data_IF_291510932608
#
_entry.id   IF_291510932608
#
_cell.length_a   1.000
_cell.length_b   1.000
_cell.length_c   1.000
_cell.angle_alpha   90.00
_cell.angle_beta   90.00
_cell.angle_gamma   90.00
#
_symmetry.space_group_name_H-M   'P 1'
#
loop_
_entity.id
_entity.type
_entity.pdbx_description
1 polymer ?
#
# COMPACT_ATOMS: atom_id res chain seq x y z
N UNK A 1 1.33 10.84 -13.35
CA UNK A 1 0.54 10.41 -12.24
C UNK A 1 1.80 10.24 -10.92
N UNK A 2 2.24 9.29 -11.44
CA UNK A 2 2.68 8.26 -9.65
C UNK A 2 3.62 9.14 -8.98
N UNK A 3 4.72 9.32 -10.21
CA UNK A 3 5.54 10.72 -9.76
C UNK A 3 5.58 12.33 -9.70
N UNK A 4 4.27 12.65 -9.42
CA UNK A 4 3.68 14.21 -9.48
C UNK A 4 3.29 14.35 -7.60
N UNK A 5 3.17 13.02 -6.86
CA UNK A 5 3.04 13.71 -5.72
C UNK A 5 4.76 13.44 -5.39
N UNK A 6 5.72 12.84 -5.52
CA UNK A 6 7.38 12.63 -5.36
C UNK A 6 7.79 14.33 -5.86
N UNK A 7 7.45 14.29 -6.95
CA UNK A 7 7.48 16.17 -7.55
C UNK A 7 6.90 17.15 -6.70
N UNK A 8 5.84 16.84 -5.85
CA UNK A 8 5.17 18.35 -4.82
C UNK A 8 6.28 18.30 -3.98
N UNK A 9 5.82 17.11 -3.31
CA UNK A 9 6.86 16.84 -2.11
C UNK A 9 8.00 17.44 -2.13
N UNK A 10 8.71 17.21 -3.34
CA UNK A 10 10.08 17.70 -3.59
C UNK A 10 10.21 18.99 -3.99
N UNK A 11 8.91 19.50 -4.50
CA UNK A 11 8.81 21.52 -4.49
C UNK A 11 8.53 21.83 -3.15
N UNK A 12 7.82 21.38 -2.22
CA UNK A 12 7.55 22.01 -0.97
C UNK A 12 8.70 21.56 -0.31
N UNK A 13 9.37 20.79 0.17
CA UNK A 13 10.80 20.37 0.47
C UNK A 13 11.74 21.44 -0.08
N UNK A 14 11.85 21.95 -1.34
CA UNK A 14 12.73 22.91 -1.37
C UNK A 14 12.28 24.75 -1.40
N UNK A 15 10.86 24.27 -1.26
CA UNK A 15 9.85 26.02 -0.95
C UNK A 15 10.12 25.79 0.45
N UNK A 16 10.57 25.11 1.41
CA UNK A 16 11.13 25.12 2.78
C UNK A 16 9.46 25.13 3.20
N UNK A 17 8.61 24.48 2.82
CA UNK A 17 6.96 24.75 3.11
C UNK A 17 6.48 23.57 3.98
N UNK A 18 7.15 22.84 4.22
CA UNK A 18 6.86 21.69 4.95
C UNK A 18 6.78 21.87 6.96
N UNK A 19 6.93 23.55 7.16
CA UNK A 19 6.31 23.51 8.64
C UNK A 19 7.66 23.19 9.35
N UNK A 20 7.24 23.01 10.73
CA UNK A 20 8.44 23.42 12.03
C UNK A 20 9.20 22.04 11.83
N UNK A 21 8.84 20.74 11.58
CA UNK A 21 9.18 19.37 11.81
C UNK A 21 9.64 18.73 10.22
N UNK A 22 10.36 19.59 9.33
CA UNK A 22 10.21 18.89 7.70
C UNK A 22 10.31 17.47 7.41
N UNK A 23 10.99 16.55 8.34
CA UNK A 23 11.30 15.22 8.50
C UNK A 23 9.63 14.45 8.59
N UNK A 24 9.29 14.62 9.98
CA UNK A 24 8.02 14.22 10.16
C UNK A 24 6.85 14.40 9.02
N UNK A 25 6.93 15.53 8.72
CA UNK A 25 5.96 15.71 7.58
C UNK A 25 6.32 15.07 6.04
N UNK A 26 7.32 14.85 5.68
CA UNK A 26 7.81 14.12 4.71
C UNK A 26 7.43 12.55 5.46
N UNK A 27 7.42 11.97 6.46
CA UNK A 27 7.52 10.69 7.07
C UNK A 27 5.71 10.12 6.56
N UNK A 28 4.85 11.53 7.50
CA UNK A 28 3.48 11.12 7.34
C UNK A 28 3.09 11.03 5.74
N UNK A 29 3.32 12.13 5.17
CA UNK A 29 3.19 12.43 3.79
C UNK A 29 3.35 10.90 2.93
N UNK A 30 4.79 10.73 2.86
CA UNK A 30 5.27 9.06 2.47
C UNK A 30 4.51 7.89 2.94
N UNK A 31 3.89 8.14 4.02
CA UNK A 31 3.29 7.10 4.25
C UNK A 31 1.39 7.07 4.18
N UNK A 32 1.39 8.51 3.89
CA UNK A 32 -0.51 8.46 3.21
C UNK A 32 -0.12 8.05 1.87
N UNK A 33 0.75 8.62 0.86
CA UNK A 33 0.94 8.23 -0.69
C UNK A 33 1.01 6.66 -0.66
N UNK A 34 1.69 5.53 0.22
CA UNK A 34 1.62 4.20 0.44
C UNK A 34 0.55 3.94 0.46
N UNK A 35 -0.28 3.97 1.79
CA UNK A 35 -2.24 3.42 2.01
C UNK A 35 -3.12 3.96 0.42
N UNK A 36 -2.67 5.31 -0.21
CA UNK A 36 -3.68 5.55 -1.23
C UNK A 36 -2.97 4.68 -2.68
N UNK A 37 -1.96 4.14 -2.79
CA UNK A 37 -1.63 3.14 -3.95
C UNK A 37 -1.68 2.09 -3.44
N UNK A 38 -1.81 1.48 -2.40
CA UNK A 38 -2.32 0.14 -1.70
C UNK A 38 -3.64 -0.02 -2.10
N UNK A 39 -4.45 0.72 -2.03
CA UNK A 39 -6.03 0.90 -2.06
C UNK A 39 -6.86 0.94 -3.24
N UNK A 40 -6.01 2.20 -4.41
CA UNK A 40 -5.97 2.44 -5.73
C UNK A 40 -5.36 0.75 -6.42
N UNK A 41 -4.60 0.26 -6.19
CA UNK A 41 -4.39 -0.99 -6.21
C UNK A 41 -5.55 -2.29 -5.96
N UNK A 42 -6.12 -2.53 -5.14
CA UNK A 42 -7.15 -2.95 -4.94
C UNK A 42 -7.99 -2.46 -5.50
N UNK A 43 -8.42 -1.22 -5.42
CA UNK A 43 -9.94 -1.21 -6.18
C UNK A 43 -9.79 -1.33 -7.66
N UNK A 44 -8.53 -1.60 -8.30
CA UNK A 44 -8.31 -1.68 -9.90
C UNK A 44 -9.23 -3.06 -9.93
N UNK A 45 -9.52 -3.92 -9.59
CA UNK A 45 -10.15 -5.27 -9.57
C UNK A 45 -11.44 -4.76 -9.84
N UNK A 46 -12.45 -4.21 -9.03
CA UNK A 46 -13.40 -4.30 -8.71
C UNK A 46 -14.32 -3.26 -9.94
N UNK A 47 -13.45 -2.06 -9.72
CA UNK A 47 -13.21 -1.32 -11.00
C UNK A 47 -13.42 -1.42 -12.27
N UNK A 48 -13.10 -2.67 -12.62
CA UNK A 48 -11.99 -3.74 -14.18
C UNK A 48 -13.51 -4.12 -14.55
N UNK A 49 -13.85 -4.89 -13.17
CA UNK A 49 -15.32 -5.88 -13.50
C UNK A 49 -16.89 -4.70 -13.51
N UNK A 50 -16.54 -3.55 -13.23
CA UNK A 50 -17.86 -2.87 -13.46
C UNK A 50 -17.86 -2.06 -14.30
N UNK A 51 -16.78 -1.56 -15.39
CA UNK A 51 -16.11 -1.25 -16.42
C UNK A 51 -15.75 -1.81 -17.61
N UNK A 52 -15.57 -2.94 -17.45
CA UNK A 52 -14.89 -3.55 -18.31
C UNK A 52 -13.92 -3.09 -18.93
N UNK A 53 -13.27 -2.30 -18.80
CA UNK A 53 -11.77 -1.67 -19.09
C UNK A 53 -10.83 -2.28 -18.66
N UNK A 54 -10.21 -3.10 -19.36
CA UNK A 54 -9.00 -4.13 -19.49
C UNK A 54 -7.42 -3.85 -18.74
N UNK A 55 -7.63 -2.37 -19.48
CA UNK A 55 -6.20 -1.45 -18.80
C UNK A 55 -6.31 -1.23 -17.96
N UNK A 56 -7.06 -0.96 -17.17
CA UNK A 56 -7.09 -1.31 -15.34
C UNK A 56 -6.17 -1.76 -15.00
N UNK A 57 -5.89 -3.44 -15.36
CA UNK A 57 -4.92 -4.17 -15.25
C UNK A 57 -3.48 -3.94 -15.46
N UNK A 58 -2.59 -3.22 -16.25
CA UNK A 58 -1.82 -2.35 -15.97
C UNK A 58 -1.69 -1.57 -15.40
N UNK A 59 -2.20 -0.87 -15.29
CA UNK A 59 -2.60 0.11 -13.97
C UNK A 59 -2.30 -0.53 -12.59
N UNK A 60 -3.16 -1.46 -12.23
CA UNK A 60 -2.77 -1.97 -11.06
C UNK A 60 -1.23 -2.53 -10.28
N UNK A 61 -0.80 -2.87 -11.33
CA UNK A 61 1.02 -3.19 -11.71
C UNK A 61 2.02 -2.17 -11.08
N UNK A 62 1.55 -0.83 -11.68
CA UNK A 62 2.41 0.16 -11.47
C UNK A 62 1.73 1.02 -10.40
N UNK A 63 0.80 0.57 -9.91
CA UNK A 63 0.22 1.06 -8.57
C UNK A 63 0.97 0.52 -7.33
N UNK A 64 1.07 -0.95 -7.28
CA UNK A 64 1.34 -1.45 -6.32
C UNK A 64 3.25 -1.57 -6.37
N UNK A 65 3.61 -0.96 -7.37
CA UNK A 65 5.20 -1.11 -7.13
C UNK A 65 4.87 0.39 -6.79
N UNK A 66 4.47 1.58 -7.46
CA UNK A 66 4.35 2.47 -6.73
C UNK A 66 4.35 2.88 -5.07
N UNK A 67 3.16 1.98 -4.27
CA UNK A 67 3.04 1.36 -3.09
C UNK A 67 4.30 1.21 -2.03
N UNK A 68 4.94 0.01 -2.82
CA UNK A 68 6.12 -0.72 -2.30
C UNK A 68 7.45 0.53 -2.23
N UNK A 69 7.79 1.83 -3.42
CA UNK A 69 8.56 2.49 -3.59
C UNK A 69 8.26 3.59 -2.81
N UNK A 70 7.41 3.86 -2.07
CA UNK A 70 7.04 4.95 -1.52
C UNK A 70 7.14 4.64 0.13
N UNK A 71 6.75 3.04 0.27
CA UNK A 71 6.88 2.42 1.93
C UNK A 71 8.63 1.98 1.80
N UNK A 72 9.56 1.61 1.03
CA UNK A 72 10.95 1.78 1.20
C UNK A 72 11.30 3.37 1.28
N UNK A 73 10.59 4.27 0.65
CA UNK A 73 11.04 5.83 0.67
C UNK A 73 10.28 5.91 1.84
N UNK A 74 9.42 5.97 2.68
CA UNK A 74 9.08 6.20 4.19
C UNK A 74 9.87 5.26 5.23
N UNK A 75 10.37 3.96 4.73
CA UNK A 75 11.04 3.60 6.05
C UNK A 75 12.82 4.22 5.77
N UNK A 76 13.71 4.88 4.56
CA UNK A 76 14.92 5.41 4.32
C UNK A 76 14.36 6.78 5.28
N UNK A 77 13.26 7.32 5.02
CA UNK A 77 12.63 8.79 5.65
C UNK A 77 13.19 8.35 7.25
N UNK A 78 12.64 7.65 8.04
CA UNK A 78 12.67 6.69 9.12
C UNK A 78 13.87 6.99 9.28
N UNK A 79 15.01 5.61 8.71
CA UNK A 79 16.01 5.41 9.52
C UNK A 79 16.95 6.03 9.29
N UNK A 80 16.74 6.64 8.05
CA UNK A 80 18.49 7.39 7.99
C UNK A 80 18.36 9.61 8.58
N UNK A 81 17.30 9.85 8.08
CA UNK A 81 16.85 11.43 8.26
C UNK A 81 16.33 11.38 9.81
N UNK A 82 15.18 10.39 10.45
CA UNK A 82 14.92 10.70 12.07
C UNK A 82 16.00 9.96 12.86
N UNK A 83 16.20 8.58 12.75
CA UNK A 83 17.10 8.15 13.27
C UNK A 83 18.65 8.18 13.13
N UNK A 84 19.09 9.00 12.11
CA UNK A 84 20.69 8.95 11.69
C UNK A 84 21.15 8.01 11.51
N UNK A 85 20.74 6.56 10.53
CA UNK A 85 20.90 5.00 11.00
C UNK A 85 21.61 4.56 12.63
N UNK A 86 21.47 5.09 13.49
CA UNK A 86 22.05 4.32 15.01
C UNK A 86 20.69 3.12 15.12
N UNK A 87 21.49 2.10 14.46
CA UNK A 87 21.08 0.86 14.47
C UNK A 87 20.32 0.37 15.94
N UNK A 88 21.28 1.01 16.90
CA UNK A 88 20.38 0.67 18.42
C UNK A 88 19.13 1.22 19.10
N UNK A 89 19.06 2.41 18.26
CA UNK A 89 17.81 2.97 18.34
C UNK A 89 16.57 2.62 17.80
N UNK A 90 17.26 2.28 16.22
CA UNK A 90 16.02 1.44 15.39
C UNK A 90 15.56 0.18 15.86
N UNK A 91 16.35 -0.71 16.54
CA UNK A 91 16.02 -1.89 16.95
C UNK A 91 15.62 -1.42 18.65
N UNK A 92 15.52 -0.80 18.95
CA UNK A 92 14.95 -0.57 20.31
C UNK A 92 13.21 -0.26 19.85
N UNK A 93 13.24 0.68 18.87
CA UNK A 93 11.95 1.45 18.69
C UNK A 93 11.10 0.13 18.02
N UNK A 94 11.45 -0.89 17.11
CA UNK A 94 11.02 -2.06 16.50
C UNK A 94 10.40 -3.00 17.64
N UNK A 95 11.15 -3.29 18.34
CA UNK A 95 10.72 -3.82 19.21
C UNK A 95 9.77 -3.23 20.95
N UNK A 96 9.78 -2.18 20.93
CA UNK A 96 9.33 -1.37 22.02
C UNK A 96 8.11 -0.59 21.63
N UNK A 97 7.65 -0.25 20.16
CA UNK A 97 7.03 0.71 19.76
C UNK A 97 6.15 -0.46 18.94
N UNK A 98 5.11 -1.01 18.91
CA UNK A 98 4.35 -1.79 18.07
C UNK A 98 3.52 -1.22 16.66
N UNK A 99 3.01 0.02 16.53
CA UNK A 99 3.26 1.00 15.36
C UNK A 99 4.40 0.78 14.37
N UNK A 100 5.55 1.08 14.85
CA UNK A 100 6.72 0.88 14.20
C UNK A 100 7.32 -0.80 13.61
N UNK A 101 6.56 -1.95 14.53
CA UNK A 101 6.57 -3.55 14.41
C UNK A 101 5.39 -3.67 12.92
N UNK A 102 4.49 -3.52 13.36
CA UNK A 102 3.05 -3.30 12.45
C UNK A 102 4.12 -2.47 10.79
N UNK A 103 4.38 -1.48 10.97
CA UNK A 103 5.15 -0.77 9.80
C UNK A 103 5.77 -1.66 8.99
N UNK A 104 7.03 -2.25 10.07
CA UNK A 104 7.71 -3.23 9.15
C UNK A 104 7.71 -4.36 8.87
N UNK A 105 6.42 -5.10 9.00
CA UNK A 105 5.67 -6.09 9.34
C UNK A 105 5.37 -5.83 7.62
N UNK A 106 4.65 -5.26 7.48
CA UNK A 106 3.56 -4.71 6.21
C UNK A 106 4.98 -4.64 5.43
N UNK A 107 5.56 -3.85 5.32
CA UNK A 107 7.01 -3.80 4.13
C UNK A 107 7.91 -5.09 3.80
N UNK A 108 7.86 -6.17 5.00
CA UNK A 108 8.04 -6.97 4.45
C UNK A 108 7.43 -7.81 3.60
N UNK A 109 6.55 -7.96 4.43
CA UNK A 109 5.34 -8.77 3.15
C UNK A 109 5.31 -7.92 1.89
N UNK A 110 5.24 -6.72 1.50
CA UNK A 110 5.31 -5.79 0.28
C UNK A 110 6.73 -6.04 -0.28
N UNK A 111 7.88 -6.48 -0.19
CA UNK A 111 9.05 -7.24 -0.58
C UNK A 111 8.57 -8.80 -1.50
N UNK A 112 8.01 -8.92 -1.54
CA UNK A 112 8.11 -10.00 -2.55
C UNK A 112 7.25 -10.11 -3.26
N UNK A 113 6.21 -9.39 -3.22
CA UNK A 113 5.28 -8.95 -4.19
C UNK A 113 6.10 -7.86 -4.94
N UNK A 114 6.84 -7.00 -4.67
CA UNK A 114 7.51 -6.13 -5.45
C UNK A 114 8.43 -6.88 -6.60
N UNK A 115 9.05 -7.65 -5.78
CA UNK A 115 10.14 -8.42 -6.24
C UNK A 115 9.41 -9.49 -7.63
N UNK A 116 8.32 -9.48 -7.46
CA UNK A 116 8.31 -10.59 -8.47
C UNK A 116 6.94 -10.05 -9.11
N UNK A 117 6.52 -8.84 -9.57
CA UNK A 117 6.26 -8.16 -9.98
C UNK A 117 6.63 -7.43 -11.50
N UNK A 118 6.86 -8.66 -11.84
CA UNK A 118 7.19 -8.47 -13.51
C UNK A 118 7.09 -9.82 -14.13
N UNK A 119 6.44 -9.81 -15.79
CA UNK A 119 6.45 -10.67 -16.43
C UNK A 119 6.93 -12.13 -16.40
N UNK A 120 8.12 -11.93 -16.20
CA UNK A 120 9.37 -13.25 -16.52
C UNK A 120 8.59 -14.16 -15.00
N UNK A 121 8.34 -13.41 -14.11
CA UNK A 121 8.36 -14.29 -12.49
C UNK A 121 6.57 -14.41 -12.40
N UNK A 122 6.09 -13.99 -13.23
CA UNK A 122 4.70 -14.54 -13.42
C UNK A 122 4.55 -15.87 -14.19
N UNK A 123 5.34 -15.58 -15.11
CA UNK A 123 5.82 -17.12 -15.84
C UNK A 123 6.36 -18.36 -15.42
N UNK A 124 7.40 -17.72 -14.29
CA UNK A 124 8.17 -18.99 -13.85
C UNK A 124 7.66 -19.53 -12.26
N UNK A 125 6.68 -18.53 -11.90
CA UNK A 125 5.91 -19.26 -10.91
C UNK A 125 4.80 -19.53 -10.76
N UNK A 126 4.11 -19.30 -12.41
CA UNK A 126 3.02 -19.80 -12.82
C UNK A 126 2.06 -19.12 -12.05
N UNK A 127 0.52 -18.88 -12.81
CA UNK A 127 -0.70 -17.70 -12.33
C UNK A 127 -1.22 -18.52 -11.40
N UNK A 128 -0.76 -19.66 -10.84
CA UNK A 128 -1.76 -19.80 -9.71
C UNK A 128 -0.67 -19.62 -8.19
N UNK A 129 0.65 -19.99 -8.30
CA UNK A 129 1.36 -19.45 -6.85
C UNK A 129 1.63 -18.46 -7.21
N UNK A 130 1.81 -17.29 -7.78
CA UNK A 130 2.12 -15.89 -8.54
C UNK A 130 0.37 -15.29 -7.56
N UNK A 131 -0.64 -15.61 -7.96
CA UNK A 131 -1.60 -15.27 -7.22
C UNK A 131 -1.69 -15.68 -5.98
N UNK A 132 -1.10 -16.31 -5.47
CA UNK A 132 -1.10 -16.88 -4.03
C UNK A 132 -0.33 -15.60 -3.19
N UNK A 133 0.87 -15.87 -3.89
CA UNK A 133 2.18 -14.71 -3.37
C UNK A 133 1.16 -13.26 -3.16
N UNK A 134 0.39 -13.02 -4.15
CA UNK A 134 0.10 -11.76 -4.59
C UNK A 134 -1.38 -11.59 -3.73
N UNK A 135 -2.01 -12.49 -2.46
CA UNK A 135 -3.01 -12.05 -2.07
C UNK A 135 -2.15 -11.65 -0.42
N UNK A 136 -1.08 -11.57 -0.30
CA UNK A 136 -0.08 -10.91 0.43
C UNK A 136 -0.52 -9.63 1.26
N UNK A 137 -0.94 -8.65 -0.15
CA UNK A 137 -1.41 -7.25 -0.21
C UNK A 137 -2.65 -7.18 0.72
N UNK A 138 -3.09 -8.15 1.23
CA UNK A 138 -4.38 -7.75 2.00
C UNK A 138 -3.89 -7.66 3.57
N UNK A 139 -3.07 -9.05 3.77
CA UNK A 139 -2.43 -8.87 5.79
C UNK A 139 -1.68 -7.51 5.40
N UNK A 140 -0.58 -6.91 4.29
CA UNK A 140 0.27 -5.85 4.55
C UNK A 140 -0.64 -4.99 4.17
N UNK A 141 -1.52 -4.58 3.99
CA UNK A 141 -2.77 -3.09 3.73
C UNK A 141 -3.04 -3.24 5.16
N UNK A 142 -3.51 -4.21 5.92
CA UNK A 142 -4.17 -4.53 7.09
C UNK A 142 -3.29 -3.81 8.26
N UNK A 143 -1.89 -4.32 7.82
CA UNK A 143 -1.08 -3.85 9.00
C UNK A 143 -0.41 -2.56 8.94
N UNK A 144 -0.69 -2.03 7.68
CA UNK A 144 -0.33 -0.45 7.27
C UNK A 144 -1.51 0.34 7.70
N UNK A 145 -2.57 0.35 8.23
CA UNK A 145 -4.04 0.51 8.82
C UNK A 145 -3.78 0.88 10.12
N UNK A 146 -3.64 -0.75 10.51
CA UNK A 146 -2.76 -0.69 11.98
C UNK A 146 -1.49 0.31 12.34
N UNK A 147 -0.52 0.64 11.90
CA UNK A 147 0.62 0.78 12.09
C UNK A 147 0.28 2.75 11.80
N UNK A 148 -0.69 2.90 11.28
CA UNK A 148 -1.47 4.22 10.60
C UNK A 148 -2.28 4.46 11.62
N UNK A 149 -3.35 3.89 12.47
CA UNK A 149 -4.08 4.23 13.62
C UNK A 149 -3.84 3.96 14.79
N UNK A 150 -2.42 2.98 15.05
CA UNK A 150 -1.48 3.15 16.24
C UNK A 150 -0.48 4.55 16.58
N UNK A 151 -0.20 5.40 15.19
CA UNK A 151 0.54 6.64 15.08
C UNK A 151 0.02 7.62 15.73
N UNK A 152 -1.50 7.82 15.04
CA UNK A 152 -2.06 8.97 15.67
C UNK A 152 -2.54 8.91 16.92
N UNK A 153 -2.76 9.89 17.89
CA UNK A 153 -2.87 10.13 19.21
C UNK A 153 -4.33 10.68 19.30
N UNK A 154 -4.77 11.58 18.51
CA UNK A 154 -5.75 12.26 18.86
C UNK A 154 -7.00 12.45 17.43
N UNK A 155 -6.83 12.56 16.18
CA UNK A 155 -7.61 12.60 15.43
C UNK A 155 -7.43 11.30 14.50
N UNK A 156 -8.51 10.16 14.84
CA UNK A 156 -8.51 9.11 14.52
C UNK A 156 -9.10 8.68 12.67
N UNK A 157 -10.52 10.00 12.60
CA UNK A 157 -11.08 10.32 11.53
C UNK A 157 -9.84 9.64 10.16
N UNK A 158 -9.33 10.01 9.41
CA UNK A 158 -8.76 9.82 8.88
C UNK A 158 -8.01 8.31 8.97
N UNK A 159 -7.38 7.62 9.68
CA UNK A 159 -7.52 6.19 9.46
C UNK A 159 -8.85 5.82 9.47
N UNK A 160 -9.49 5.41 10.07
CA UNK A 160 -11.19 5.27 9.86
C UNK A 160 -11.31 5.78 8.34
N UNK A 161 -11.40 6.56 7.42
CA UNK A 161 -11.62 6.79 6.09
C UNK A 161 -10.54 5.76 5.42
N UNK A 162 -9.50 5.55 5.57
CA UNK A 162 -9.18 4.80 4.71
C UNK A 162 -9.51 3.41 5.31
N UNK A 163 -9.17 2.93 6.75
CA UNK A 163 -10.39 1.46 6.71
C UNK A 163 -11.24 1.22 6.36
N UNK A 164 -11.88 2.23 6.36
CA UNK A 164 -13.42 2.25 5.95
C UNK A 164 -13.53 1.93 4.37
N UNK A 165 -12.77 3.00 3.16
CA UNK A 165 -12.80 2.77 1.78
C UNK A 165 -12.07 1.40 1.50
N UNK A 166 -10.99 0.68 2.35
CA UNK A 166 -10.31 -0.83 2.24
C UNK A 166 -11.73 -1.79 2.35
N UNK A 167 -12.39 -1.61 3.33
CA UNK A 167 -13.44 -2.46 3.83
C UNK A 167 -14.69 -2.21 2.65
N UNK A 168 -14.59 -1.13 2.21
CA UNK A 168 -15.82 -1.56 1.09
C UNK A 168 -15.45 -2.07 -0.24
N UNK A 169 -13.94 -1.64 -0.51
CA UNK A 169 -13.45 -2.42 -1.88
C UNK A 169 -13.03 -3.93 -1.47
N UNK A 170 -13.35 -4.33 -0.41
CA UNK A 170 -13.18 -5.80 0.01
C UNK A 170 -14.64 -6.47 -0.06
N UNK A 171 -15.78 -5.58 0.16
CA UNK A 171 -17.05 -5.56 0.14
C UNK A 171 -17.61 -5.99 -1.38
N UNK A 172 -16.99 -4.83 -1.92
CA UNK A 172 -17.36 -4.51 -3.42
C UNK A 172 -16.74 -5.89 -4.06
N UNK A 173 -14.98 -6.36 -4.02
CA UNK A 173 -14.36 -7.59 -4.56
C UNK A 173 -15.72 -8.70 -4.32
N UNK A 174 -15.49 -9.15 -3.14
CA UNK A 174 -16.54 -10.37 -2.96
C UNK A 174 -18.17 -10.59 -3.62
N UNK A 175 -18.74 -9.17 -3.66
CA UNK A 175 -20.10 -9.65 -4.27
C UNK A 175 -19.77 -9.39 -5.90
N UNK A 176 -18.63 -8.87 -6.85
CA UNK A 176 -18.07 -8.99 -7.89
C UNK A 176 -18.15 -10.39 -8.47
N UNK A 177 -16.97 -11.43 -7.13
CA UNK A 177 -16.62 -12.48 -7.24
C UNK A 177 -18.05 -13.74 -7.41
N UNK A 178 -18.94 -13.30 -6.31
CA UNK A 178 -20.00 -14.22 -6.30
C UNK A 178 -21.20 -13.95 -7.32
N UNK A 179 -21.12 -12.78 -7.95
CA UNK A 179 -22.35 -12.43 -9.08
C UNK A 179 -21.62 -13.22 -10.29
N UNK A 180 -21.01 -13.24 -10.66
CA UNK A 180 -19.80 -14.07 -11.57
C UNK A 180 -19.94 -15.60 -11.70
N UNK A 181 -19.68 -15.97 -10.12
CA UNK A 181 -19.92 -17.53 -9.97
C UNK A 181 -21.27 -17.80 -10.27
N UNK A 182 -22.11 -17.38 -10.04
CA UNK A 182 -23.78 -17.40 -10.28
C UNK A 182 -24.13 -17.43 -11.95
N UNK A 183 -23.48 -15.94 -12.79
CA UNK A 183 -23.76 -16.25 -13.94
C UNK A 183 -22.72 -17.62 -14.95
N UNK A 184 -21.96 -18.11 -14.19
CA UNK A 184 -20.97 -18.90 -14.89
C UNK A 184 -21.83 -20.52 -14.67
N UNK A 185 -22.84 -20.55 -13.63
CA UNK A 185 -23.62 -21.99 -13.28
C UNK A 185 -25.17 -21.82 -13.50
N UNK A 186 -25.55 -21.20 -14.51
CA UNK A 186 -26.38 -20.90 -15.15
C UNK A 186 -26.24 -21.81 -16.65
N UNK A 187 -26.78 -22.60 -16.64
CA UNK A 187 -26.97 -23.50 -17.64
C UNK A 187 -27.36 -22.37 -19.25
N UNK A 188 -26.82 -23.02 -20.26
CA UNK A 188 -27.12 -21.96 -21.38
C UNK A 188 -28.51 -23.10 -21.99
N UNK A 189 -29.75 -22.34 -21.65
CA UNK A 189 -31.18 -22.77 -22.21
C UNK A 189 -30.90 -22.64 -23.95
#
# INVERSE_FOLDING_TARGET
>A
MVLAPAGWLLWRTLAGDLGANPVEALTLETGHWTLRFLLLALAATPLRRLSGWNGLLRHRRLLGLAAAGYALLHLLIYAVLDQGLLWSQIGGDILKRPFITAGMAAFVLLLPLAATSFDAAVRWLGARRWQGLHRLVYPATVLALLHFWWKVKADTREPALYAAVFGLLLAARFVTDRRRARLRRRPSA
#
